data_IF_993920947698
#
_entry.id   IF_993920947698
#
_cell.length_a   1.000
_cell.length_b   1.000
_cell.length_c   1.000
_cell.angle_alpha   90.00
_cell.angle_beta   90.00
_cell.angle_gamma   90.00
#
_symmetry.space_group_name_H-M   'P 1'
#
loop_
_entity.id
_entity.type
_entity.pdbx_description
1 polymer ?
#
# COMPACT_ATOMS: atom_id res chain seq x y z
N UNK A 1 16.44 8.18 12.10
CA UNK A 1 15.55 6.79 11.24
C UNK A 1 15.80 6.00 12.04
N UNK A 2 14.51 4.99 12.09
CA UNK A 2 14.35 4.00 12.61
C UNK A 2 15.38 2.83 12.46
N UNK A 3 15.63 1.90 12.82
CA UNK A 3 16.83 0.70 12.71
C UNK A 3 15.71 -0.10 11.53
N UNK A 4 14.48 -0.24 11.52
CA UNK A 4 13.97 -0.83 10.36
C UNK A 4 13.88 -0.80 9.04
N UNK A 5 13.59 0.86 8.99
CA UNK A 5 13.79 1.49 7.63
C UNK A 5 15.26 1.53 7.42
N UNK A 6 16.46 1.60 7.82
CA UNK A 6 17.74 0.72 6.91
C UNK A 6 18.24 -0.52 6.39
N UNK A 7 16.83 -1.41 7.04
CA UNK A 7 16.93 -2.91 6.64
C UNK A 7 15.93 -3.25 5.56
N UNK A 8 16.49 -3.69 4.56
CA UNK A 8 15.32 -4.90 3.92
C UNK A 8 15.47 -5.96 3.93
N UNK A 9 14.86 -7.54 4.02
CA UNK A 9 14.82 -8.50 3.10
C UNK A 9 14.51 -8.64 2.06
N UNK A 10 15.29 -9.07 1.25
CA UNK A 10 14.78 -9.22 -0.21
C UNK A 10 14.52 -7.96 -1.11
N UNK A 11 15.37 -7.57 -2.13
CA UNK A 11 15.57 -6.77 -2.94
C UNK A 11 15.72 -5.13 -2.30
N UNK A 12 15.81 -4.34 -2.66
CA UNK A 12 16.00 -2.59 -2.32
C UNK A 12 15.00 -1.77 -2.35
N UNK A 13 13.74 -2.36 -3.28
CA UNK A 13 12.62 -1.14 -3.89
C UNK A 13 11.74 -0.61 -2.89
N UNK A 14 12.34 -0.76 -1.42
CA UNK A 14 11.92 0.57 -0.18
C UNK A 14 12.81 1.30 -0.09
N UNK A 15 14.02 1.07 0.38
CA UNK A 15 15.31 2.09 0.69
C UNK A 15 15.65 3.07 0.07
N UNK A 16 15.16 3.11 -1.51
CA UNK A 16 15.21 4.03 -2.42
C UNK A 16 14.34 5.47 -2.11
N UNK A 17 13.32 4.49 -1.53
CA UNK A 17 11.98 5.56 -1.35
C UNK A 17 12.19 7.17 -0.63
N UNK A 18 11.93 8.02 -0.91
CA UNK A 18 12.09 8.94 0.80
C UNK A 18 11.57 8.69 1.49
N UNK A 19 9.97 8.57 1.83
CA UNK A 19 9.31 7.89 2.58
C UNK A 19 9.24 6.27 2.33
N UNK A 20 9.53 5.70 3.75
CA UNK A 20 8.80 4.76 3.53
C UNK A 20 7.44 4.28 3.58
N UNK A 21 7.01 3.09 2.41
CA UNK A 21 5.33 3.15 2.74
C UNK A 21 4.73 3.16 4.00
N UNK A 22 5.22 2.24 4.87
CA UNK A 22 4.67 2.12 5.98
C UNK A 22 4.74 3.31 7.07
N UNK A 23 5.62 3.97 6.76
CA UNK A 23 5.44 5.40 7.68
C UNK A 23 4.51 5.93 7.22
N UNK A 24 4.40 6.40 6.15
CA UNK A 24 3.10 7.15 5.76
C UNK A 24 2.03 6.39 6.06
N UNK A 25 1.79 5.46 5.95
CA UNK A 25 0.47 4.51 6.63
C UNK A 25 0.15 4.66 7.92
N UNK A 26 1.70 4.23 8.61
CA UNK A 26 1.66 4.94 9.97
C UNK A 26 0.91 5.85 10.50
N UNK A 27 2.07 7.00 9.75
CA UNK A 27 1.27 8.51 10.41
C UNK A 27 0.13 9.24 9.91
N UNK A 28 -0.62 8.48 8.84
CA UNK A 28 -2.10 8.78 8.65
C UNK A 28 -3.12 7.36 9.17
N UNK A 29 -2.97 6.97 9.99
CA UNK A 29 -3.75 5.75 10.28
C UNK A 29 -4.39 5.07 9.95
N UNK A 30 -4.24 4.74 8.97
CA UNK A 30 -4.28 4.15 7.22
C UNK A 30 -4.70 2.07 7.61
N UNK A 31 -5.81 1.99 7.41
CA UNK A 31 -6.17 0.82 7.54
C UNK A 31 -5.23 -0.16 6.42
N UNK A 32 -5.11 -1.71 6.83
CA UNK A 32 -4.89 -2.68 6.48
C UNK A 32 -4.92 -2.72 4.93
N UNK A 33 -6.34 -2.68 4.25
CA UNK A 33 -6.72 -2.84 2.89
C UNK A 33 -6.09 -1.41 2.15
N UNK A 34 -6.02 -0.23 2.37
CA UNK A 34 -5.51 1.08 1.63
C UNK A 34 -4.04 0.63 1.97
N UNK A 35 -3.55 0.51 3.10
CA UNK A 35 -1.89 0.22 3.03
C UNK A 35 -1.23 -0.61 2.68
N UNK A 36 -1.78 -1.80 2.52
CA UNK A 36 -1.37 -2.50 0.99
C UNK A 36 -1.68 -2.49 -0.09
N UNK A 37 -2.47 -1.39 -0.81
CA UNK A 37 -2.76 -1.15 -1.83
C UNK A 37 -1.30 0.07 -1.99
N UNK A 38 -1.32 1.09 -1.01
CA UNK A 38 -0.60 1.92 -0.76
C UNK A 38 0.94 1.08 -1.22
N UNK A 39 1.36 -0.01 -0.25
CA UNK A 39 2.85 -0.19 -0.51
C UNK A 39 3.00 -1.24 -1.94
N UNK A 40 2.21 -1.59 -2.26
CA UNK A 40 2.05 -2.23 -4.11
C UNK A 40 2.26 -0.99 -4.94
N UNK A 41 1.43 0.06 -4.76
CA UNK A 41 1.46 0.88 -5.72
C UNK A 41 3.41 1.91 -5.87
N UNK A 42 3.44 1.54 -4.57
CA UNK A 42 4.75 1.98 -4.18
C UNK A 42 5.68 1.58 -5.00
N UNK A 43 6.13 0.36 -4.87
CA UNK A 43 7.22 -0.33 -5.21
C UNK A 43 6.98 -0.85 -6.69
N UNK A 44 5.66 -0.93 -7.28
CA UNK A 44 5.29 -1.86 -8.60
C UNK A 44 6.53 -1.64 -9.71
N UNK A 45 7.61 -0.18 -9.88
CA UNK A 45 8.69 0.30 -11.10
C UNK A 45 9.44 -0.79 -10.45
N UNK A 46 9.56 -0.73 -9.23
CA UNK A 46 11.07 -1.24 -9.12
C UNK A 46 11.11 -2.80 -8.20
N UNK A 47 9.85 -3.69 -8.30
CA UNK A 47 9.75 -5.00 -8.16
C UNK A 47 8.02 -5.64 -8.45
N UNK A 48 8.35 -6.44 -8.66
CA UNK A 48 6.47 -6.95 -9.72
C UNK A 48 6.00 -6.60 -10.80
N UNK A 49 6.29 -5.28 -11.18
CA UNK A 49 5.60 -4.70 -11.89
C UNK A 49 4.29 -4.66 -11.99
N UNK A 50 3.75 -5.09 -13.36
CA UNK A 50 2.39 -4.73 -13.70
C UNK A 50 1.71 -5.82 -12.54
N UNK A 51 2.03 -7.03 -12.07
CA UNK A 51 1.87 -8.17 -11.24
C UNK A 51 0.93 -7.13 -9.67
N UNK A 52 2.01 -6.37 -9.12
CA UNK A 52 1.70 -5.42 -8.33
C UNK A 52 0.84 -4.81 -8.37
N UNK A 53 0.35 -3.98 -9.32
CA UNK A 53 -0.25 -2.83 -9.80
C UNK A 53 -1.84 -3.88 -9.44
N UNK A 54 -2.13 -4.99 -10.13
CA UNK A 54 -3.08 -6.10 -10.12
C UNK A 54 -3.19 -6.26 -8.57
N UNK A 55 -2.32 -6.58 -7.83
CA UNK A 55 -2.42 -6.55 -6.38
C UNK A 55 -2.95 -5.43 -5.60
N UNK A 56 -2.44 -4.43 -6.07
CA UNK A 56 -3.21 -3.14 -5.51
C UNK A 56 -4.40 -2.89 -5.73
N UNK A 57 -5.11 -3.16 -6.92
CA UNK A 57 -6.37 -2.91 -7.15
C UNK A 57 -7.45 -4.18 -6.61
N UNK A 58 -6.60 -5.03 -6.07
CA UNK A 58 -7.72 -6.28 -5.55
C UNK A 58 -7.82 -5.62 -4.48
N UNK A 59 -6.81 -5.16 -3.62
CA UNK A 59 -7.35 -4.87 -2.36
C UNK A 59 -8.24 -3.81 -2.25
N UNK A 60 -7.77 -2.62 -3.52
CA UNK A 60 -8.99 -1.61 -3.75
C UNK A 60 -10.61 -2.26 -4.01
N UNK A 61 -10.80 -3.41 -4.83
CA UNK A 61 -11.52 -3.94 -5.27
C UNK A 61 -12.60 -4.51 -3.75
N UNK A 62 -11.61 -5.18 -3.21
CA UNK A 62 -12.14 -5.44 -1.55
C UNK A 62 -12.46 -4.31 -0.62
N UNK A 63 -11.63 -3.35 -0.56
CA UNK A 63 -12.17 -2.24 0.19
C UNK A 63 -13.67 -1.38 -0.16
N UNK A 64 -13.86 -1.36 -1.62
CA UNK A 64 -15.15 -1.20 -2.20
C UNK A 64 -16.03 -2.15 -1.63
N UNK A 65 -15.99 -3.32 -1.71
CA UNK A 65 -17.18 -4.41 -1.92
C UNK A 65 -17.46 -4.11 0.44
N UNK A 66 -16.58 -3.92 0.72
CA UNK A 66 -16.90 -4.01 2.34
C UNK A 66 -17.74 -2.39 2.79
N UNK A 67 -17.04 -1.58 1.98
CA UNK A 67 -17.47 0.38 2.20
C UNK A 67 -19.32 0.26 2.09
N UNK A 68 -19.28 -0.36 0.36
CA UNK A 68 -20.68 -0.87 -0.06
C UNK A 68 -21.29 -1.53 0.94
N UNK A 69 -20.77 -2.19 1.77
CA UNK A 69 -21.57 -3.64 2.18
C UNK A 69 -22.09 -2.87 3.74
N UNK A 70 -21.33 -1.67 4.20
CA UNK A 70 -21.58 -0.88 5.21
C UNK A 70 -22.64 0.24 5.20
N UNK A 71 -22.84 0.68 3.54
CA UNK A 71 -23.61 1.75 2.68
C UNK A 71 -22.67 2.96 2.65
N UNK A 72 -21.78 3.08 2.26
CA UNK A 72 -20.95 4.06 2.16
C UNK A 72 -21.02 3.62 0.52
N UNK A 73 -21.83 4.28 -0.02
CA UNK A 73 -22.23 4.88 -1.76
C UNK A 73 -21.26 6.00 -2.67
N UNK A 74 -21.02 5.64 -3.55
CA UNK A 74 -20.27 6.79 -4.62
C UNK A 74 -21.09 8.14 -4.78
N UNK A 75 -22.24 8.33 -3.83
CA UNK A 75 -22.74 9.80 -3.86
C UNK A 75 -22.84 10.40 -2.38
N UNK A 76 -21.32 10.67 -2.16
CA UNK A 76 -21.55 12.06 -0.90
C UNK A 76 -20.19 12.57 -1.52
#
# INVERSE_FOLDING_TARGET
MAKANSTQHGGDHYKTKTIQPWDYIIANDIPFMEGSAIKYLTRWRDKGGIEDLKKAQHFIDKLIEVETAKGVSDET
#
